data_IF_257411108826
#
_entry.id   IF_257411108826
#
_cell.length_a   1.000
_cell.length_b   1.000
_cell.length_c   1.000
_cell.angle_alpha   90.00
_cell.angle_beta   90.00
_cell.angle_gamma   90.00
#
_symmetry.space_group_name_H-M   'P 1'
#
loop_
_entity.id
_entity.type
_entity.pdbx_description
1 polymer ?
#
# COMPACT_ATOMS: atom_id res chain seq x y z
N UNK A 1 -25.50 -29.96 27.48
CA UNK A 1 -25.01 -28.45 27.64
C UNK A 1 -25.02 -28.50 26.03
N UNK A 2 -25.53 -27.44 25.43
CA UNK A 2 -24.70 -27.21 24.34
C UNK A 2 -23.33 -26.63 24.31
N UNK A 3 -22.39 -27.46 24.02
CA UNK A 3 -20.89 -27.01 23.88
C UNK A 3 -20.90 -25.83 22.61
N UNK A 4 -20.47 -24.35 23.29
CA UNK A 4 -20.47 -23.64 22.38
C UNK A 4 -19.26 -24.23 21.47
N UNK A 5 -19.49 -23.93 19.83
CA UNK A 5 -17.87 -24.67 19.47
C UNK A 5 -17.11 -23.24 19.38
N UNK A 6 -15.43 -24.03 19.31
CA UNK A 6 -14.77 -23.11 19.32
C UNK A 6 -14.45 -22.62 18.19
N UNK A 7 -14.12 -20.73 18.24
CA UNK A 7 -13.79 -20.08 17.52
C UNK A 7 -12.45 -20.20 16.71
N UNK A 8 -12.48 -20.56 15.54
CA UNK A 8 -11.12 -20.65 14.50
C UNK A 8 -10.14 -19.84 14.42
N UNK A 9 -8.81 -20.33 14.56
CA UNK A 9 -7.64 -19.18 14.69
C UNK A 9 -7.61 -18.52 13.36
N UNK A 10 -8.28 -18.77 12.58
CA UNK A 10 -7.82 -18.15 10.74
C UNK A 10 -8.79 -17.07 11.12
N UNK A 11 -10.26 -17.35 11.73
CA UNK A 11 -11.38 -15.81 11.78
C UNK A 11 -10.65 -14.81 12.83
N UNK A 12 -9.89 -15.17 14.03
CA UNK A 12 -9.30 -14.64 14.84
C UNK A 12 -8.48 -13.70 14.32
N UNK A 13 -7.64 -14.16 13.64
CA UNK A 13 -6.52 -13.18 12.49
C UNK A 13 -7.35 -12.51 11.51
N UNK A 14 -8.17 -12.83 11.13
CA UNK A 14 -9.57 -11.83 10.13
C UNK A 14 -10.04 -10.84 10.88
N UNK A 15 -10.63 -11.09 11.77
CA UNK A 15 -11.23 -10.15 12.92
C UNK A 15 -10.48 -9.06 13.41
N UNK A 16 -9.17 -9.77 13.59
CA UNK A 16 -8.12 -8.82 14.14
C UNK A 16 -7.63 -7.93 13.27
N UNK A 17 -7.12 -8.33 11.99
CA UNK A 17 -6.51 -7.80 10.79
C UNK A 17 -7.67 -5.85 10.27
N UNK A 18 -8.81 -6.73 10.25
CA UNK A 18 -9.95 -5.66 10.21
C UNK A 18 -10.13 -4.80 11.14
N UNK A 19 -10.19 -5.02 12.63
CA UNK A 19 -10.00 -4.25 13.77
C UNK A 19 -9.20 -2.97 13.78
N UNK A 20 -7.97 -3.89 13.61
CA UNK A 20 -6.45 -3.01 13.82
C UNK A 20 -6.70 -1.82 12.68
N UNK A 21 -7.08 -2.32 11.13
CA UNK A 21 -7.05 -1.37 10.20
C UNK A 21 -8.03 -0.54 10.32
N UNK A 22 -9.18 -0.50 11.32
CA UNK A 22 -10.34 0.45 10.92
C UNK A 22 -10.38 1.37 12.43
N UNK A 23 -9.70 0.60 13.29
CA UNK A 23 -9.27 1.10 14.31
C UNK A 23 -11.01 1.30 15.37
N UNK A 24 -11.28 0.27 15.10
CA UNK A 24 -13.12 0.31 15.45
C UNK A 24 -13.34 -1.33 15.99
N UNK A 25 -14.06 -2.06 16.36
CA UNK A 25 -14.76 -2.99 16.38
C UNK A 25 -15.44 -3.47 15.14
N UNK A 26 -15.36 -4.82 14.19
CA UNK A 26 -15.78 -5.13 13.27
C UNK A 26 -16.53 -6.53 13.42
N UNK A 27 -17.41 -5.99 13.18
CA UNK A 27 -18.87 -6.76 12.72
C UNK A 27 -18.96 -8.05 11.69
N UNK A 28 -19.41 -9.42 12.25
CA UNK A 28 -18.82 -10.43 11.13
C UNK A 28 -19.59 -9.94 9.56
N UNK A 29 -21.04 -9.01 9.94
CA UNK A 29 -21.78 -8.76 8.51
C UNK A 29 -20.23 -7.43 8.19
N UNK A 30 -20.37 -6.47 8.32
CA UNK A 30 -19.25 -5.31 7.69
C UNK A 30 -17.74 -6.30 7.12
N UNK A 31 -17.29 -7.58 7.81
CA UNK A 31 -16.27 -8.41 7.19
C UNK A 31 -17.00 -9.14 6.14
N UNK A 32 -18.63 -9.55 5.66
CA UNK A 32 -18.83 -10.28 4.78
C UNK A 32 -18.88 -9.23 3.63
N UNK A 33 -19.71 -8.06 4.12
CA UNK A 33 -19.89 -6.57 3.08
C UNK A 33 -18.27 -6.54 2.49
N UNK A 34 -17.70 -6.05 3.29
CA UNK A 34 -16.21 -5.91 2.56
C UNK A 34 -15.71 -6.64 2.01
N UNK A 35 -15.53 -8.39 1.79
CA UNK A 35 -15.15 -9.36 1.58
C UNK A 35 -15.87 -9.65 0.07
N UNK A 36 -17.01 -9.08 0.01
CA UNK A 36 -18.06 -9.25 -1.09
C UNK A 36 -18.80 -11.24 -0.84
N UNK A 37 -18.76 -11.60 0.60
CA UNK A 37 -19.15 -12.63 0.94
C UNK A 37 -20.48 -13.10 1.21
N UNK A 38 -21.20 -13.91 1.57
CA UNK A 38 -22.49 -13.62 2.55
C UNK A 38 -22.03 -13.83 3.74
N UNK A 39 -22.90 -13.64 4.58
CA UNK A 39 -22.75 -13.65 6.15
C UNK A 39 -22.62 -15.05 6.86
N UNK A 40 -23.17 -15.98 5.87
CA UNK A 40 -23.46 -17.46 6.45
C UNK A 40 -21.61 -17.82 6.02
N UNK A 41 -21.34 -17.19 4.92
CA UNK A 41 -19.49 -18.08 4.66
C UNK A 41 -18.77 -17.13 5.82
N UNK A 42 -18.75 -16.20 6.12
CA UNK A 42 -17.88 -15.75 7.61
C UNK A 42 -18.33 -16.77 8.91
N UNK A 43 -19.26 -16.66 9.02
CA UNK A 43 -20.03 -17.46 10.23
C UNK A 43 -19.18 -18.90 9.89
N UNK A 44 -19.35 -19.99 8.69
CA UNK A 44 -18.21 -21.22 8.76
C UNK A 44 -16.80 -20.87 8.60
N UNK A 45 -16.30 -19.61 8.58
CA UNK A 45 -14.88 -19.02 8.90
C UNK A 45 -14.53 -19.68 10.16
N UNK A 46 -15.63 -18.71 10.99
CA UNK A 46 -15.75 -18.46 12.64
C UNK A 46 -15.72 -19.61 13.45
N UNK A 47 -16.48 -20.21 13.24
CA UNK A 47 -16.69 -21.83 13.41
C UNK A 47 -16.06 -22.40 13.14
N UNK A 48 -15.24 -22.67 11.81
CA UNK A 48 -13.96 -23.80 11.03
C UNK A 48 -14.74 -25.11 10.81
N UNK A 49 -16.12 -24.40 10.21
CA UNK A 49 -17.29 -25.44 9.49
C UNK A 49 -16.33 -25.31 8.19
N UNK A 50 -15.30 -24.11 7.70
CA UNK A 50 -14.87 -24.07 6.52
C UNK A 50 -13.70 -23.26 6.57
N UNK A 51 -12.65 -22.93 5.53
CA UNK A 51 -11.58 -22.18 5.36
C UNK A 51 -12.07 -21.01 4.14
N UNK A 52 -12.00 -19.51 4.97
CA UNK A 52 -11.35 -18.81 3.40
C UNK A 52 -10.80 -19.27 2.41
N UNK A 53 -11.21 -18.93 0.85
CA UNK A 53 -10.17 -19.41 0.20
C UNK A 53 -9.15 -18.30 -0.08
N UNK A 54 -7.71 -19.13 -1.01
CA UNK A 54 -7.04 -17.49 -1.16
C UNK A 54 -7.53 -16.53 -1.40
N UNK A 55 -8.38 -16.58 -2.47
CA UNK A 55 -8.79 -15.12 -3.07
C UNK A 55 -9.81 -14.46 -2.28
N UNK A 56 -10.05 -14.95 -1.04
CA UNK A 56 -10.71 -14.15 0.03
C UNK A 56 -10.12 -13.40 0.85
N UNK A 57 -8.98 -14.31 1.36
CA UNK A 57 -7.66 -14.16 1.91
C UNK A 57 -6.64 -12.83 1.42
N UNK A 58 -6.46 -13.17 0.24
CA UNK A 58 -5.46 -12.01 -0.66
C UNK A 58 -6.66 -10.56 -0.68
N UNK A 59 -7.94 -10.69 -0.95
CA UNK A 59 -8.62 -9.49 -0.23
C UNK A 59 -8.84 -8.92 0.34
N UNK A 60 -8.98 -9.68 1.73
CA UNK A 60 -8.32 -9.21 3.07
C UNK A 60 -7.49 -8.71 3.43
N UNK A 61 -6.03 -9.39 3.01
CA UNK A 61 -4.83 -8.55 2.90
C UNK A 61 -4.94 -7.56 2.16
N UNK A 62 -5.47 -6.81 0.99
CA UNK A 62 -5.32 -5.77 0.23
C UNK A 62 -5.84 -5.20 1.23
N UNK A 63 -7.41 -4.88 1.37
CA UNK A 63 -8.38 -4.05 2.46
C UNK A 63 -8.20 -3.85 3.86
N UNK A 64 -7.10 -4.50 4.46
CA UNK A 64 -6.68 -4.42 5.84
C UNK A 64 -5.03 -4.09 5.78
N UNK A 65 -4.47 -4.21 4.91
CA UNK A 65 -3.24 -3.37 4.28
C UNK A 65 -2.03 -4.95 5.47
N UNK A 66 -2.86 -5.84 5.85
CA UNK A 66 -1.80 -7.08 6.82
C UNK A 66 -1.31 -8.32 5.31
N UNK A 67 0.02 -8.39 5.74
CA UNK A 67 0.34 -9.57 4.92
C UNK A 67 -0.46 -10.83 4.74
N UNK A 68 -0.16 -11.40 3.52
CA UNK A 68 -1.53 -12.62 3.68
C UNK A 68 -0.68 -13.99 4.03
N UNK A 69 1.00 -13.93 4.56
CA UNK A 69 1.32 -14.78 5.55
C UNK A 69 0.83 -14.69 6.78
N UNK A 70 0.39 -13.78 7.42
CA UNK A 70 -0.11 -13.46 8.91
C UNK A 70 -1.21 -14.09 8.89
N UNK A 71 -2.05 -13.41 8.33
CA UNK A 71 -3.86 -14.59 7.65
C UNK A 71 -3.71 -16.10 7.75
N UNK A 72 -2.85 -16.72 6.99
CA UNK A 72 -2.69 -18.05 7.06
C UNK A 72 -1.86 -18.45 8.27
N UNK A 73 -1.08 -17.57 9.61
CA UNK A 73 -0.78 -18.05 10.41
C UNK A 73 0.50 -18.82 9.89
N UNK A 74 1.37 -18.50 8.99
CA UNK A 74 2.84 -19.02 8.73
C UNK A 74 4.00 -17.83 9.75
N UNK A 75 3.15 -17.20 10.51
CA UNK A 75 4.58 -16.44 11.00
C UNK A 75 4.49 -16.41 12.78
N UNK A 76 4.22 -17.22 12.83
CA UNK A 76 4.66 -17.76 14.61
C UNK A 76 5.57 -18.37 15.13
N UNK A 77 6.69 -17.69 14.16
CA UNK A 77 8.19 -17.76 13.45
C UNK A 77 8.81 -16.31 12.85
N UNK A 78 9.03 -15.75 13.78
CA UNK A 78 9.94 -14.40 13.84
C UNK A 78 9.92 -13.31 13.89
N UNK A 79 10.08 -12.70 15.11
CA UNK A 79 10.19 -11.61 15.60
C UNK A 79 11.66 -11.66 14.84
N UNK A 80 11.50 -10.58 13.91
CA UNK A 80 12.59 -9.82 13.12
C UNK A 80 11.61 -8.90 11.67
N UNK A 81 11.01 -7.51 12.31
CA UNK A 81 12.09 -6.54 11.12
C UNK A 81 12.23 -6.96 10.04
N UNK A 82 11.02 -6.49 9.26
CA UNK A 82 12.35 -5.39 8.09
C UNK A 82 11.04 -4.31 7.50
N UNK A 83 11.36 -3.23 7.60
CA UNK A 83 10.81 -2.61 6.33
C UNK A 83 12.07 -2.70 5.53
N UNK A 84 10.79 -2.96 3.96
CA UNK A 84 10.87 -3.75 2.78
C UNK A 84 10.71 -4.77 2.10
N UNK A 85 9.78 -5.32 1.57
CA UNK A 85 9.81 -6.06 0.10
C UNK A 85 9.31 -5.62 -1.05
N UNK A 86 9.73 -5.09 -1.94
CA UNK A 86 9.79 -5.27 -3.03
C UNK A 86 9.14 -6.34 -3.86
N UNK A 87 8.60 -7.56 -4.59
CA UNK A 87 8.13 -7.93 -5.25
C UNK A 87 6.54 -7.92 -6.10
N UNK A 88 6.30 -7.17 -6.64
CA UNK A 88 6.06 -7.68 -7.95
C UNK A 88 4.76 -8.67 -8.45
N UNK A 89 4.04 -7.51 -9.03
CA UNK A 89 2.96 -7.75 -9.63
C UNK A 89 2.68 -6.68 -10.32
N UNK A 90 2.78 -7.05 -11.94
CA UNK A 90 2.79 -5.88 -13.05
C UNK A 90 1.54 -5.46 -13.35
N UNK A 91 0.72 -4.30 -12.66
CA UNK A 91 -0.38 -3.76 -12.90
C UNK A 91 -0.16 -2.25 -12.43
N UNK A 92 -0.09 -0.92 -12.91
CA UNK A 92 0.22 0.40 -12.38
C UNK A 92 -1.07 1.14 -11.73
N UNK A 93 -0.43 0.28 -10.05
CA UNK A 93 -1.79 1.05 -9.36
C UNK A 93 -1.51 2.68 -9.44
N UNK A 94 -2.41 3.63 -9.78
CA UNK A 94 -3.01 4.74 -10.59
C UNK A 94 -2.33 5.26 -9.13
N UNK A 95 -1.33 6.40 -9.53
CA UNK A 95 -0.40 6.77 -8.33
C UNK A 95 -1.73 7.61 -7.23
N UNK A 96 -1.37 7.23 -5.88
CA UNK A 96 -2.41 8.11 -5.19
C UNK A 96 -1.97 9.72 -5.06
N UNK A 97 -2.89 10.60 -4.78
CA UNK A 97 -2.72 12.04 -5.21
C UNK A 97 -1.51 12.39 -4.19
N UNK A 98 -1.49 11.32 -3.07
CA UNK A 98 -0.51 11.55 -1.53
C UNK A 98 0.89 11.25 -2.06
N UNK A 99 1.09 10.18 -2.84
CA UNK A 99 1.72 9.72 -3.11
C UNK A 99 2.82 10.63 -4.56
N UNK A 100 1.77 11.22 -5.39
CA UNK A 100 2.16 12.07 -5.98
C UNK A 100 2.98 13.30 -5.56
N UNK A 101 2.18 13.75 -4.24
CA UNK A 101 2.53 15.48 -4.04
C UNK A 101 4.37 15.28 -3.60
N UNK A 102 3.93 13.74 -2.30
CA UNK A 102 5.33 13.36 -2.16
C UNK A 102 6.28 13.28 -3.15
N UNK A 103 6.30 12.97 -4.13
CA UNK A 103 7.23 12.49 -5.64
C UNK A 103 7.69 13.76 -5.82
N UNK A 104 6.65 14.52 -5.89
CA UNK A 104 7.08 16.71 -6.65
C UNK A 104 8.01 16.94 -5.65
N UNK A 105 7.64 16.76 -4.18
CA UNK A 105 8.24 17.85 -3.20
C UNK A 105 10.04 17.05 -3.24
N UNK A 106 10.55 15.41 -3.29
CA UNK A 106 11.20 15.14 -3.48
C UNK A 106 11.95 15.56 -4.46
N UNK A 107 11.74 15.97 -5.77
CA UNK A 107 12.15 16.28 -6.98
C UNK A 107 11.90 18.04 -6.93
N UNK A 108 12.27 18.50 -5.69
CA UNK A 108 12.36 20.02 -5.31
C UNK A 108 11.24 20.99 -6.32
N UNK A 109 10.47 20.67 -6.55
CA UNK A 109 8.94 21.24 -6.69
C UNK A 109 8.58 22.00 -5.63
N UNK A 110 8.81 23.55 -5.61
CA UNK A 110 8.53 24.27 -4.37
C UNK A 110 6.94 24.74 -4.25
N UNK A 111 6.07 24.40 -4.95
CA UNK A 111 4.54 25.15 -5.09
C UNK A 111 3.73 23.68 -5.94
N UNK A 112 3.83 22.48 -4.85
CA UNK A 112 2.84 20.97 -5.14
C UNK A 112 1.52 21.69 -4.31
N UNK A 113 1.45 22.84 -3.61
CA UNK A 113 0.07 23.03 -2.77
C UNK A 113 -0.95 23.30 -3.76
N UNK A 114 -0.91 24.17 -4.39
CA UNK A 114 -1.71 24.63 -6.20
C UNK A 114 -2.30 23.28 -6.60
N UNK A 115 -1.62 22.46 -6.59
CA UNK A 115 -2.06 21.13 -7.32
C UNK A 115 -2.88 20.66 -6.69
N UNK A 116 -3.06 20.86 -5.35
CA UNK A 116 -4.44 19.96 -4.42
C UNK A 116 -5.84 20.42 -4.59
N UNK A 117 -5.64 21.66 -5.49
CA UNK A 117 -7.03 22.91 -5.90
C UNK A 117 -7.21 22.15 -7.12
N UNK A 118 -6.47 21.43 -7.91
CA UNK A 118 -6.98 20.94 -9.25
C UNK A 118 -8.12 20.28 -9.64
N UNK A 119 -9.21 20.66 -10.10
CA UNK A 119 -10.11 19.45 -10.58
C UNK A 119 -10.15 18.89 -11.57
N UNK A 120 -9.71 17.16 -11.10
CA UNK A 120 -9.53 16.15 -11.93
C UNK A 120 -8.24 15.80 -12.38
N UNK A 121 -7.40 15.74 -12.00
CA UNK A 121 -5.67 15.31 -12.29
C UNK A 121 -6.08 13.66 -12.47
N UNK A 122 -5.85 13.44 -14.01
CA UNK A 122 -6.19 11.99 -13.89
C UNK A 122 -4.98 11.26 -13.88
N UNK A 123 -4.93 10.00 -13.74
CA UNK A 123 -3.84 9.08 -13.53
C UNK A 123 -2.32 9.21 -14.32
N UNK A 124 -3.32 9.74 -15.83
CA UNK A 124 -1.65 9.93 -16.87
C UNK A 124 -1.11 11.44 -16.71
N UNK A 125 -1.98 12.41 -16.25
CA UNK A 125 -1.60 13.72 -15.94
C UNK A 125 -0.39 13.83 -15.14
N UNK A 126 -0.86 12.58 -14.30
CA UNK A 126 0.15 12.57 -13.01
C UNK A 126 1.18 11.85 -13.57
N UNK A 127 1.67 11.28 -14.04
CA UNK A 127 2.52 10.04 -14.71
C UNK A 127 3.59 11.23 -15.82
N UNK A 128 2.61 11.79 -16.79
CA UNK A 128 3.38 13.21 -17.39
C UNK A 128 3.69 14.06 -17.13
N UNK A 129 3.33 14.52 -15.80
CA UNK A 129 3.88 15.70 -14.77
C UNK A 129 5.39 15.72 -13.86
N UNK A 130 5.07 14.09 -13.63
CA UNK A 130 6.99 13.45 -12.85
C UNK A 130 7.64 13.18 -14.19
N UNK A 131 7.55 12.85 -15.26
CA UNK A 131 7.92 12.70 -16.34
C UNK A 131 9.08 13.71 -16.75
N UNK A 132 8.07 14.77 -16.68
CA UNK A 132 8.80 16.22 -16.81
C UNK A 132 9.30 16.86 -16.02
N UNK A 133 9.15 16.72 -14.33
CA UNK A 133 9.37 17.02 -13.67
C UNK A 133 11.44 16.04 -13.41
N UNK A 134 10.89 15.12 -13.68
CA UNK A 134 12.69 14.16 -13.37
C UNK A 134 13.65 14.64 -14.21
N UNK A 135 12.76 14.82 -15.65
CA UNK A 135 13.87 15.28 -16.60
C UNK A 135 14.43 16.80 -16.22
N UNK A 136 13.67 17.67 -16.15
CA UNK A 136 14.22 18.91 -15.51
C UNK A 136 15.37 18.84 -14.42
N UNK A 137 14.81 17.99 -13.55
CA UNK A 137 15.91 17.53 -12.37
C UNK A 137 17.06 16.61 -13.08
N UNK A 138 17.32 16.07 -13.93
CA UNK A 138 18.89 15.50 -15.02
C UNK A 138 19.27 16.52 -15.51
N UNK A 139 18.48 17.17 -16.30
CA UNK A 139 19.11 18.88 -17.13
C UNK A 139 19.79 19.31 -15.91
N UNK A 140 19.41 19.79 -15.10
CA UNK A 140 19.57 20.57 -14.15
C UNK A 140 21.47 20.10 -13.37
N UNK A 141 21.37 19.17 -12.88
CA UNK A 141 22.55 18.13 -12.44
C UNK A 141 23.58 18.38 -13.35
N UNK A 142 23.32 17.85 -14.70
CA UNK A 142 24.18 17.69 -15.85
C UNK A 142 24.85 18.73 -16.14
N UNK A 143 23.72 20.33 -16.11
CA UNK A 143 24.29 21.75 -16.42
C UNK A 143 25.49 21.85 -14.74
N UNK A 144 25.27 21.53 -13.57
CA UNK A 144 25.56 22.01 -12.33
C UNK A 144 27.28 21.47 -12.50
N UNK A 145 27.28 19.92 -12.88
CA UNK A 145 28.31 18.97 -13.05
C UNK A 145 29.08 19.59 -14.27
N UNK A 146 28.68 20.11 -15.45
CA UNK A 146 29.44 20.72 -16.40
C UNK A 146 29.88 22.18 -15.91
N UNK A 147 29.17 22.61 -15.41
CA UNK A 147 29.79 24.31 -14.63
C UNK A 147 31.11 24.11 -14.03
N UNK A 148 30.81 22.99 -12.82
CA UNK A 148 31.66 22.57 -11.75
C UNK A 148 33.04 22.09 -12.26
N UNK A 149 32.92 21.31 -13.95
CA UNK A 149 34.17 20.44 -14.21
C UNK A 149 35.35 21.68 -15.22
N UNK A 150 34.29 23.01 -15.70
CA UNK A 150 34.93 24.33 -16.14
C UNK A 150 35.08 24.92 -15.37
N UNK A 151 34.47 25.17 -13.87
CA UNK A 151 35.41 26.27 -12.68
C UNK A 151 36.92 25.46 -12.65
N UNK A 152 37.27 24.20 -12.75
CA UNK A 152 38.21 23.30 -12.07
C UNK A 152 39.14 23.30 -13.28
N UNK A 153 38.52 23.46 -14.46
CA UNK A 153 40.38 23.44 -15.48
C UNK A 153 40.37 25.27 -15.51
N UNK A 154 39.25 25.57 -15.46
CA UNK A 154 39.60 27.60 -15.22
C UNK A 154 41.12 27.58 -14.12
N UNK A 155 40.39 27.03 -13.21
CA UNK A 155 41.53 27.21 -11.89
C UNK A 155 42.44 26.99 -12.15
N UNK A 156 43.00 25.72 -12.65
CA UNK A 156 44.20 24.95 -13.08
C UNK A 156 45.21 26.01 -14.26
N UNK A 157 44.70 26.65 -14.96
CA UNK A 157 45.38 27.99 -15.88
C UNK A 157 45.91 29.08 -15.66
#
# INVERSE_FOLDING_TARGET
MRKEKPIAPIYERIKKAFNDALDKEVSDKEIAEAVKVRKSAVSQWKYGDTSPKTDHLLLIAELTGVPFASLRGENDLSDVADENNEGDSTEPEPMSLEKFIIKLQALGVEDVHSIKSMEKLTPTDMEEIIAVAENNAKVTAQTTAQTMIEQRIKAKK
#
